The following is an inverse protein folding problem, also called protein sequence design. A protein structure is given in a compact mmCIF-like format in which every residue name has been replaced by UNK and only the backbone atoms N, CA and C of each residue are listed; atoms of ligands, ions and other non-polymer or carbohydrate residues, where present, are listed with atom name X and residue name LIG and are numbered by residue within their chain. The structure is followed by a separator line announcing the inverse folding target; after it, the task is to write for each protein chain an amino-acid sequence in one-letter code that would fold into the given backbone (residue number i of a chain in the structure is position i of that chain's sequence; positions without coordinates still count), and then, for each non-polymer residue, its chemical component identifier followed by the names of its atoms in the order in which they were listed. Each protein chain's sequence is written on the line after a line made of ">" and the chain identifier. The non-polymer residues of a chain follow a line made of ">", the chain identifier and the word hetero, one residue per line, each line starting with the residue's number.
data_IF_926364428367
#
_entry.id   IF_926364428367
#
_cell.length_a   1.000
_cell.length_b   1.000
_cell.length_c   1.000
_cell.angle_alpha   90.00
_cell.angle_beta   90.00
_cell.angle_gamma   90.00
#
_symmetry.space_group_name_H-M   'P 1'
#
loop_
_entity.id
_entity.type
_entity.pdbx_description
1 polymer ?
#
# COMPACT_ATOMS: atom_id res chain seq x y z
N UNK A 1 -0.48 11.65 9.04
CA UNK A 1 -0.99 12.14 7.74
C UNK A 1 0.82 11.53 6.95
N UNK A 2 1.17 9.97 6.53
CA UNK A 2 2.54 9.83 5.52
C UNK A 2 2.29 9.73 4.68
N UNK A 3 3.29 10.09 3.41
CA UNK A 3 3.29 9.98 2.41
C UNK A 3 4.17 8.27 2.13
N UNK A 4 3.63 7.53 0.95
CA UNK A 4 4.24 6.77 0.82
C UNK A 4 4.01 6.50 -0.75
N UNK A 5 4.71 5.10 -1.42
CA UNK A 5 4.55 4.79 -2.87
C UNK A 5 4.49 3.45 -2.89
N UNK A 6 3.37 3.28 -3.65
CA UNK A 6 2.70 1.75 -3.77
C UNK A 6 3.67 1.51 -5.37
N UNK A 7 3.96 0.22 -5.23
CA UNK A 7 5.10 -0.60 -6.47
C UNK A 7 4.34 -1.52 -6.76
N UNK A 8 4.41 -1.90 -8.17
CA UNK A 8 4.00 -2.59 -8.65
C UNK A 8 4.71 -3.39 -10.19
N UNK A 9 4.28 -4.40 -10.55
CA UNK A 9 4.91 -4.83 -11.77
C UNK A 9 5.89 -4.67 -11.77
N UNK A 10 6.77 -5.54 -11.02
CA UNK A 10 7.82 -5.15 -11.11
C UNK A 10 8.78 -4.48 -10.57
N UNK A 11 8.24 -3.47 -10.34
CA UNK A 11 8.95 -2.11 -9.32
C UNK A 11 8.67 -1.48 -11.20
N UNK A 12 8.01 -1.26 -12.37
CA UNK A 12 7.70 -0.81 -13.08
C UNK A 12 7.08 0.28 -12.85
N UNK A 13 6.04 0.12 -12.39
CA UNK A 13 4.50 0.85 -11.95
C UNK A 13 5.03 1.55 -10.38
N UNK A 14 5.16 3.05 -10.50
CA UNK A 14 4.88 3.65 -8.95
C UNK A 14 3.88 4.75 -8.93
N UNK A 15 3.21 4.35 -8.06
CA UNK A 15 1.72 5.67 -7.20
C UNK A 15 2.56 6.58 -6.05
N UNK A 16 1.53 7.09 -5.91
CA UNK A 16 1.64 8.09 -4.37
C UNK A 16 0.39 7.56 -3.52
N UNK A 17 0.93 7.71 -2.28
CA UNK A 17 -0.32 7.32 -1.69
C UNK A 17 -0.08 7.96 -0.62
N UNK A 18 -1.08 8.08 0.46
CA UNK A 18 -1.11 8.78 1.48
C UNK A 18 -1.53 7.57 3.13
N UNK A 19 -0.68 7.58 4.10
CA UNK A 19 -1.45 6.37 5.02
C UNK A 19 -1.89 7.47 5.67
N UNK A 20 -3.32 7.07 5.88
CA UNK A 20 -4.52 7.73 6.94
C UNK A 20 -4.20 6.62 8.17
N UNK A 21 -4.11 5.68 8.05
CA UNK A 21 -4.14 4.98 9.14
C UNK A 21 -3.19 3.79 9.03
N UNK A 22 -2.35 3.46 10.25
CA UNK A 22 -1.22 2.14 10.01
C UNK A 22 -1.45 1.23 11.76
N UNK A 23 -1.03 -0.05 11.28
CA UNK A 23 -1.46 -0.88 12.34
C UNK A 23 -0.01 -1.47 11.81
N UNK A 24 0.18 -2.68 13.20
CA UNK A 24 1.37 -3.81 13.42
C UNK A 24 1.11 -4.76 11.47
N UNK A 25 -0.15 -4.85 11.26
CA UNK A 25 -0.90 -5.59 10.63
C UNK A 25 -1.20 -4.95 8.87
N UNK A 26 -1.86 -3.47 8.97
CA UNK A 26 -2.10 -3.02 7.68
C UNK A 26 -2.18 -1.87 7.79
N UNK A 27 -2.93 -0.99 6.60
CA UNK A 27 -2.93 0.19 6.32
C UNK A 27 -4.01 0.72 6.45
N UNK A 28 -4.10 1.90 6.25
CA UNK A 28 -5.45 2.29 5.38
C UNK A 28 -4.98 3.40 4.35
N UNK A 29 -4.78 3.14 3.06
CA UNK A 29 -4.07 4.12 2.14
C UNK A 29 -5.57 4.76 1.68
N UNK A 30 -5.16 6.05 1.34
CA UNK A 30 -5.70 7.19 0.43
C UNK A 30 -4.78 7.28 -1.26
N UNK A 31 -5.67 6.92 -2.30
CA UNK A 31 -5.14 7.14 -3.68
C UNK A 31 -5.81 8.03 -4.47
N UNK A 32 -5.00 8.25 -5.53
CA UNK A 32 -5.99 9.42 -6.55
C UNK A 32 -6.92 8.73 -7.32
N UNK A 33 -6.39 7.19 -7.59
CA UNK A 33 -7.47 6.22 -8.04
C UNK A 33 -6.91 4.70 -7.82
N UNK A 34 -8.39 4.36 -7.58
CA UNK A 34 -7.80 2.69 -6.79
C UNK A 34 -7.92 1.62 -8.18
N UNK A 35 -8.44 2.25 -9.15
CA UNK A 35 -8.63 1.48 -10.22
C UNK A 35 -7.20 0.57 -11.47
N UNK A 36 -6.59 0.91 -10.89
CA UNK A 36 -5.08 0.11 -11.52
C UNK A 36 -4.30 -0.34 -10.71
N UNK A 37 -4.90 -0.39 -9.01
CA UNK A 37 -3.86 -1.18 -8.13
C UNK A 37 -4.14 -2.69 -8.03
N UNK A 38 -3.70 -3.18 -8.46
CA UNK A 38 -3.13 -4.90 -8.24
C UNK A 38 -3.88 -5.37 -6.62
N UNK A 39 -4.21 -6.78 -6.36
CA UNK A 39 -4.67 -6.95 -5.42
C UNK A 39 -3.66 -6.90 -4.21
N UNK A 40 -2.03 -7.09 -4.77
CA UNK A 40 -0.88 -7.28 -4.09
C UNK A 40 0.21 -6.04 -4.34
N UNK A 41 0.89 -5.35 -3.69
CA UNK A 41 1.73 -4.88 -3.99
C UNK A 41 2.57 -4.35 -3.43
N UNK A 42 4.01 -3.85 -3.23
CA UNK A 42 4.79 -3.50 -2.38
C UNK A 42 4.30 -1.76 -1.72
N UNK A 43 4.58 -1.46 -0.73
CA UNK A 43 4.44 -0.46 0.03
C UNK A 43 5.92 -0.18 0.47
N UNK A 44 5.96 1.18 -0.24
CA UNK A 44 7.34 1.72 0.74
C UNK A 44 7.61 3.21 1.29
N UNK A 45 7.59 3.50 2.38
CA UNK A 45 7.30 4.33 2.95
C UNK A 45 8.88 5.03 3.45
N UNK A 46 8.69 6.27 2.56
CA UNK A 46 10.41 7.14 2.58
C UNK A 46 11.29 6.03 2.16
N UNK A 47 12.51 5.76 3.48
CA UNK A 47 13.74 4.52 2.95
C UNK A 47 13.64 3.36 3.63
N UNK A 48 12.00 3.08 4.41
CA UNK A 48 12.32 1.88 4.79
C UNK A 48 12.16 0.50 3.70
N UNK A 49 12.49 -0.68 4.13
CA UNK A 49 12.43 -1.63 3.26
C UNK A 49 10.43 -2.14 2.89
N UNK A 50 10.60 -2.10 1.63
CA UNK A 50 9.33 -2.69 1.22
C UNK A 50 8.76 -3.45 1.38
N UNK A 51 7.24 -3.14 2.03
CA UNK A 51 6.32 -3.97 2.52
C UNK A 51 5.36 -4.57 1.56
N UNK A 52 5.32 -5.87 1.34
CA UNK A 52 4.79 -6.18 0.63
C UNK A 52 3.33 -6.56 1.42
N UNK A 53 2.00 -6.47 0.40
CA UNK A 53 0.60 -5.96 0.80
C UNK A 53 -0.60 -6.60 0.35
N UNK A 54 -0.95 -6.99 0.64
CA UNK A 54 -2.62 -8.03 -0.38
C UNK A 54 -3.95 -6.45 0.48
N UNK A 55 -4.53 -6.48 -0.78
CA UNK A 55 -5.89 -5.25 -0.56
C UNK A 55 -6.55 -6.26 0.05
N UNK A 56 -7.53 -5.56 0.98
CA UNK A 56 -8.82 -6.31 2.09
C UNK A 56 -9.98 -5.53 1.70
N UNK A 57 -9.92 -4.47 1.04
CA UNK A 57 -10.95 -3.84 0.56
C UNK A 57 -10.63 -2.50 0.11
N UNK A 58 -11.44 -2.11 -1.18
CA UNK A 58 -11.58 -1.01 -1.61
C UNK A 58 -12.78 -0.05 -1.80
N UNK A 59 -12.29 1.41 -1.58
CA UNK A 59 -13.46 2.53 -2.20
C UNK A 59 -13.24 3.43 -3.10
N UNK A 60 -13.67 4.25 -3.66
CA UNK A 60 -13.59 5.43 -4.63
C UNK A 60 -11.93 5.79 -4.51
N UNK A 61 -11.37 5.90 -3.27
CA UNK A 61 -10.12 6.36 -3.07
C UNK A 61 -9.49 5.92 -2.04
N UNK A 62 -9.47 4.92 -1.20
CA UNK A 62 -9.25 4.68 -0.19
C UNK A 62 -9.02 3.16 -0.72
N UNK A 63 -8.25 2.15 0.30
CA UNK A 63 -7.45 1.28 0.34
C UNK A 63 -7.43 0.65 1.51
N UNK A 64 -8.17 -0.69 2.27
CA UNK A 64 -7.39 -1.30 3.17
C UNK A 64 -6.28 -2.42 2.92
N UNK A 65 -5.38 -2.14 3.25
CA UNK A 65 -4.54 -3.47 3.08
C UNK A 65 -3.65 -4.47 4.02
N UNK A 66 -3.45 -5.41 4.23
CA UNK A 66 -2.78 -6.22 5.03
C UNK A 66 -1.69 -5.89 4.52
N UNK A 67 -0.15 -6.34 5.58
CA UNK A 67 0.81 -6.82 5.14
C UNK A 67 0.86 -7.89 5.23
N UNK A 68 1.31 -8.02 4.27
CA UNK A 68 1.95 -9.71 3.68
C UNK A 68 3.58 -10.13 3.75
N UNK A 69 4.67 -9.63 4.15
CA UNK A 69 5.82 -9.98 4.00
C UNK A 69 6.38 -10.55 5.38
N UNK A 70 7.34 -10.94 5.44
CA UNK A 70 8.45 -11.56 6.18
C UNK A 70 7.96 -10.85 6.98
N UNK A 71 7.89 -10.88 8.51
CA UNK A 71 7.95 -10.28 9.83
C UNK A 71 6.15 -9.30 9.86
N UNK A 72 5.61 -9.85 9.06
CA UNK A 72 3.95 -9.21 9.47
C UNK A 72 3.47 -10.12 9.66
N UNK A 73 3.27 -10.13 11.35
CA UNK A 73 1.67 -11.04 11.79
C UNK A 73 0.73 -10.46 12.33
#
# INVERSE_FOLDING_TARGET
>A
MIEATIVFDGGRTRMRCIIRNLSETGAKLEVSSVTRIPRTFDLIVDRVRPQPCAVVWRSVKELGVQFTGPGAH
#
